data_IF_859619727780
#
_entry.id   IF_859619727780
#
_cell.length_a   1.000
_cell.length_b   1.000
_cell.length_c   1.000
_cell.angle_alpha   90.00
_cell.angle_beta   90.00
_cell.angle_gamma   90.00
#
_symmetry.space_group_name_H-M   'P 1'
#
loop_
_entity.id
_entity.type
_entity.pdbx_description
1 polymer ?
#
# COMPACT_ATOMS: atom_id res chain seq x y z
N UNK A 1 19.76 -88.03 5.49
CA UNK A 1 20.63 -87.01 6.22
C UNK A 1 21.16 -85.59 5.18
N UNK A 2 22.11 -86.51 4.23
CA UNK A 2 22.64 -85.10 3.54
C UNK A 2 21.32 -84.47 2.66
N UNK A 3 20.43 -84.73 2.07
CA UNK A 3 19.02 -84.66 1.45
C UNK A 3 18.27 -83.71 2.25
N UNK A 4 18.04 -83.47 3.58
CA UNK A 4 16.79 -83.01 4.00
C UNK A 4 17.99 -82.16 4.92
N UNK A 5 19.32 -82.28 4.56
CA UNK A 5 20.05 -80.63 4.33
C UNK A 5 20.23 -79.55 3.38
N UNK A 6 19.41 -80.15 2.52
CA UNK A 6 19.90 -79.45 0.91
C UNK A 6 18.54 -78.58 0.93
N UNK A 7 17.47 -78.96 0.99
CA UNK A 7 16.07 -78.71 1.20
C UNK A 7 15.64 -77.59 2.51
N UNK A 8 16.70 -77.75 3.65
CA UNK A 8 16.54 -76.80 4.61
C UNK A 8 17.13 -75.76 4.00
N UNK A 9 18.15 -75.52 3.48
CA UNK A 9 19.45 -74.52 3.07
C UNK A 9 18.62 -73.49 1.94
N UNK A 10 17.77 -74.27 0.67
CA UNK A 10 17.06 -73.70 -0.11
C UNK A 10 16.27 -72.81 0.09
N UNK A 11 15.09 -73.53 1.22
CA UNK A 11 13.87 -72.94 1.95
C UNK A 11 14.42 -71.38 2.54
N UNK A 12 16.05 -71.44 3.45
CA UNK A 12 16.49 -70.30 3.84
C UNK A 12 16.66 -69.08 2.67
N UNK A 13 17.50 -69.85 1.61
CA UNK A 13 17.81 -68.84 0.72
C UNK A 13 16.13 -68.39 -0.02
N UNK A 14 15.78 -68.75 -0.22
CA UNK A 14 14.26 -68.29 -1.00
C UNK A 14 13.41 -66.84 -0.19
N UNK A 15 13.33 -67.47 1.37
CA UNK A 15 13.37 -66.71 2.55
C UNK A 15 13.88 -65.12 2.27
N UNK A 16 14.80 -65.65 2.68
CA UNK A 16 16.41 -64.39 2.23
C UNK A 16 16.10 -63.77 0.91
N UNK A 17 16.00 -64.48 -0.14
CA UNK A 17 15.84 -63.69 -1.42
C UNK A 17 14.67 -62.43 -1.47
N UNK A 18 13.66 -62.98 -1.04
CA UNK A 18 12.37 -62.71 -1.02
C UNK A 18 12.49 -61.57 0.09
N UNK A 19 13.10 -61.09 0.79
CA UNK A 19 12.78 -60.40 2.11
C UNK A 19 14.00 -58.85 1.58
N UNK A 20 14.73 -58.98 0.78
CA UNK A 20 15.44 -58.09 0.35
C UNK A 20 15.78 -57.62 -1.13
N UNK A 21 14.80 -57.90 -1.50
CA UNK A 21 14.57 -57.84 -2.93
C UNK A 21 13.49 -56.39 -3.33
N UNK A 22 12.79 -55.93 -1.83
CA UNK A 22 11.61 -55.30 -1.92
C UNK A 22 11.35 -54.04 -1.07
N UNK A 23 12.89 -53.90 -0.73
CA UNK A 23 12.93 -52.68 0.30
C UNK A 23 13.39 -51.10 -1.35
N UNK A 24 11.85 -51.14 -2.08
CA UNK A 24 11.71 -49.87 -2.70
C UNK A 24 11.78 -48.65 -2.25
N UNK A 25 12.46 -47.53 -2.87
CA UNK A 25 13.01 -45.97 -2.14
C UNK A 25 11.50 -45.47 -2.21
N UNK A 26 11.18 -45.01 -1.14
CA UNK A 26 9.96 -44.16 -0.97
C UNK A 26 10.69 -42.76 -1.53
N UNK A 27 10.49 -42.42 -2.50
CA UNK A 27 10.55 -41.37 -3.80
C UNK A 27 9.26 -40.59 -3.56
N UNK A 28 8.90 -39.41 -2.65
CA UNK A 28 7.54 -38.99 -2.88
C UNK A 28 7.68 -37.55 -2.15
N UNK A 29 8.42 -36.46 -2.60
CA UNK A 29 8.47 -35.09 -2.19
C UNK A 29 8.17 -33.88 -3.19
N UNK A 30 8.24 -34.64 -4.60
CA UNK A 30 8.27 -34.24 -6.07
C UNK A 30 6.91 -32.96 -6.32
N UNK A 31 6.09 -33.72 -5.23
CA UNK A 31 4.48 -32.80 -6.27
C UNK A 31 4.25 -31.68 -5.01
N UNK A 32 4.57 -31.86 -3.90
CA UNK A 32 4.50 -30.58 -2.99
C UNK A 32 5.52 -29.72 -2.89
N UNK A 33 6.43 -29.75 -3.58
CA UNK A 33 7.27 -28.38 -4.43
C UNK A 33 6.91 -27.40 -5.57
N UNK A 34 6.23 -28.42 -6.15
CA UNK A 34 5.39 -27.73 -7.87
C UNK A 34 4.14 -27.25 -7.07
N UNK A 35 3.18 -27.62 -5.76
CA UNK A 35 2.16 -26.64 -5.87
C UNK A 35 3.26 -25.32 -5.22
N UNK A 36 4.52 -25.23 -4.23
CA UNK A 36 4.86 -24.41 -3.65
C UNK A 36 5.12 -23.41 -4.25
N UNK A 37 6.00 -23.85 -5.76
CA UNK A 37 6.48 -23.00 -6.70
C UNK A 37 4.71 -21.99 -7.56
N UNK A 38 3.82 -23.27 -7.78
CA UNK A 38 2.96 -22.28 -7.65
C UNK A 38 2.36 -21.42 -7.25
N UNK A 39 1.79 -21.85 -5.84
CA UNK A 39 1.23 -20.87 -5.01
C UNK A 39 2.49 -19.22 -4.32
N UNK A 40 3.77 -19.68 -4.84
CA UNK A 40 4.35 -18.43 -5.20
C UNK A 40 4.30 -17.46 -6.33
N UNK A 41 3.93 -18.14 -7.38
CA UNK A 41 3.71 -17.59 -8.84
C UNK A 41 2.27 -16.81 -8.77
N UNK A 42 1.46 -17.56 -8.34
CA UNK A 42 0.40 -17.23 -7.99
C UNK A 42 0.02 -15.51 -6.90
N UNK A 43 0.87 -15.88 -5.74
CA UNK A 43 1.21 -14.56 -4.72
C UNK A 43 1.69 -13.55 -5.39
N UNK A 44 2.97 -13.41 -6.07
CA UNK A 44 3.81 -12.45 -7.28
C UNK A 44 2.33 -12.15 -7.75
N UNK A 45 2.16 -12.89 -8.29
CA UNK A 45 0.78 -12.13 -9.37
C UNK A 45 -0.04 -11.19 -8.41
N UNK A 46 -0.77 -11.44 -7.40
CA UNK A 46 -1.64 -11.24 -6.45
C UNK A 46 -0.66 -10.18 -6.07
N UNK A 47 0.01 -9.81 -5.62
CA UNK A 47 0.55 -8.73 -5.21
C UNK A 47 1.22 -7.62 -5.85
N UNK A 48 1.49 -8.03 -7.60
CA UNK A 48 1.58 -7.03 -8.59
C UNK A 48 0.28 -6.27 -8.90
N UNK A 49 -0.81 -7.44 -8.71
CA UNK A 49 -2.54 -6.78 -9.16
C UNK A 49 -2.61 -5.95 -7.88
N UNK A 50 -2.11 -6.02 -6.73
CA UNK A 50 -2.64 -5.24 -5.88
C UNK A 50 -1.28 -4.03 -5.64
N UNK A 51 -0.64 -3.91 -6.07
CA UNK A 51 0.14 -2.99 -6.42
C UNK A 51 -0.57 -1.62 -7.37
N UNK A 52 -0.52 -2.77 -8.58
CA UNK A 52 -1.14 -1.70 -9.76
C UNK A 52 -2.57 -1.09 -9.08
N UNK A 53 -3.42 -2.12 -8.14
CA UNK A 53 -4.63 -1.13 -8.13
C UNK A 53 -4.37 -0.16 -6.87
N UNK A 54 -3.72 -0.27 -6.18
CA UNK A 54 -3.32 0.71 -4.92
C UNK A 54 -2.52 2.13 -5.97
N UNK A 55 -1.67 1.93 -6.86
CA UNK A 55 -1.37 3.10 -7.70
C UNK A 55 -2.04 3.68 -8.02
N UNK A 56 -3.25 3.33 -9.17
CA UNK A 56 -4.65 3.80 -9.97
C UNK A 56 -5.31 3.96 -8.62
N UNK A 57 -5.38 3.49 -7.87
CA UNK A 57 -6.31 4.43 -6.76
C UNK A 57 -5.98 5.73 -6.11
N UNK A 58 -4.67 5.67 -5.76
CA UNK A 58 -3.70 7.27 -5.57
C UNK A 58 -3.98 8.22 -6.85
N UNK A 59 -4.06 7.31 -8.28
CA UNK A 59 -4.03 8.46 -9.39
C UNK A 59 -5.41 9.12 -9.62
N UNK A 60 -6.57 8.43 -9.33
CA UNK A 60 -7.90 8.72 -9.36
C UNK A 60 -7.84 9.47 -8.45
N UNK A 61 -7.55 8.83 -7.32
CA UNK A 61 -7.95 10.09 -6.16
C UNK A 61 -7.19 11.28 -6.33
N UNK A 62 -6.24 11.11 -6.96
CA UNK A 62 -5.37 12.70 -7.41
C UNK A 62 -6.20 13.36 -8.37
N UNK A 63 -7.21 12.60 -9.51
CA UNK A 63 -7.72 13.65 -10.68
C UNK A 63 -9.11 13.45 -10.06
N UNK A 64 -10.09 13.07 -9.09
CA UNK A 64 -10.86 13.10 -7.82
C UNK A 64 -10.52 14.26 -7.26
N UNK A 65 -9.20 14.62 -6.77
CA UNK A 65 -9.01 15.55 -6.12
C UNK A 65 -8.30 16.72 -6.92
N UNK A 66 -8.66 16.97 -7.95
CA UNK A 66 -8.83 18.49 -9.09
C UNK A 66 -9.52 19.62 -8.23
N UNK A 67 -10.51 18.89 -7.08
CA UNK A 67 -11.39 20.11 -6.23
C UNK A 67 -10.19 20.38 -4.98
N UNK A 68 -9.20 19.11 -5.07
CA UNK A 68 -9.02 19.24 -3.31
C UNK A 68 -7.56 20.44 -3.43
N UNK A 69 -7.20 20.90 -4.50
CA UNK A 69 -6.24 22.16 -4.65
C UNK A 69 -6.33 23.03 -3.60
N UNK A 70 -7.23 23.51 -2.93
CA UNK A 70 -7.65 24.37 -2.11
C UNK A 70 -7.24 23.62 -0.63
N UNK A 71 -8.05 22.28 -0.65
CA UNK A 71 -7.74 21.56 1.07
C UNK A 71 -5.89 21.21 1.19
N UNK A 72 -5.24 21.09 -0.10
CA UNK A 72 -3.94 20.37 -0.05
C UNK A 72 -3.33 21.74 0.06
N UNK A 73 -3.41 23.17 -0.48
CA UNK A 73 -3.01 24.17 -0.10
C UNK A 73 -2.86 24.96 1.51
N UNK A 74 -4.39 24.29 1.98
CA UNK A 74 -4.49 24.85 3.33
C UNK A 74 -3.49 23.93 4.17
N UNK A 75 -3.84 22.81 3.80
CA UNK A 75 -3.19 21.60 4.84
C UNK A 75 -1.89 21.84 4.76
N UNK A 76 -1.12 22.21 3.65
CA UNK A 76 0.52 23.16 3.62
C UNK A 76 0.86 24.52 5.02
N UNK A 77 -0.24 25.29 4.71
CA UNK A 77 -0.57 26.33 5.74
C UNK A 77 -0.30 25.58 7.36
N UNK A 78 -1.07 25.32 7.68
CA UNK A 78 -1.43 24.59 8.92
C UNK A 78 -0.19 23.86 9.28
N UNK A 79 0.67 22.94 8.54
CA UNK A 79 1.23 21.14 8.64
C UNK A 79 2.69 21.74 8.66
N UNK A 80 2.93 23.56 7.85
CA UNK A 80 4.42 24.10 7.75
C UNK A 80 5.02 24.50 9.56
N UNK A 81 4.82 23.42 10.54
CA UNK A 81 5.00 23.94 11.85
C UNK A 81 6.75 24.33 11.56
N UNK A 82 7.53 24.45 10.71
CA UNK A 82 8.87 24.96 10.96
C UNK A 82 9.43 26.41 10.38
N UNK A 83 8.03 26.96 9.29
CA UNK A 83 7.96 28.01 8.86
C UNK A 83 6.73 29.16 9.79
N UNK A 84 7.24 30.28 10.53
CA UNK A 84 5.88 30.79 10.72
C UNK A 84 5.91 32.10 10.28
N UNK A 85 4.12 32.25 10.57
CA UNK A 85 3.40 33.13 9.43
C UNK A 85 4.36 34.79 9.80
N UNK A 86 3.79 35.64 8.77
CA UNK A 86 4.41 36.71 8.57
C UNK A 86 3.49 37.64 9.65
N UNK A 87 4.01 38.16 10.77
CA UNK A 87 3.35 38.83 11.80
C UNK A 87 3.03 38.40 12.87
N UNK A 88 3.34 36.97 12.89
CA UNK A 88 3.16 35.67 13.85
C UNK A 88 3.88 36.16 15.30
N UNK A 89 4.96 36.84 14.94
CA UNK A 89 6.18 37.35 16.06
C UNK A 89 5.74 38.57 16.44
N UNK A 90 4.81 39.50 15.85
CA UNK A 90 4.69 40.62 16.50
C UNK A 90 3.04 40.02 16.91
N UNK A 91 2.52 39.22 17.01
CA UNK A 91 1.29 38.97 17.55
C UNK A 91 0.08 39.35 16.77
N UNK A 92 -0.01 39.50 15.43
CA UNK A 92 -1.11 39.99 14.51
C UNK A 92 -0.95 39.52 13.07
N UNK A 93 -1.65 38.55 12.63
CA UNK A 93 -1.26 38.03 11.69
C UNK A 93 -2.66 38.57 10.64
N UNK A 94 -2.25 39.30 9.60
CA UNK A 94 -3.68 39.62 8.62
C UNK A 94 -3.13 38.96 6.91
N UNK A 95 -4.75 38.34 7.26
CA UNK A 95 -5.11 37.48 5.75
C UNK A 95 -6.27 38.16 4.85
N UNK A 96 -5.67 38.61 3.30
CA UNK A 96 -6.27 38.96 2.47
C UNK A 96 -7.18 37.78 1.44
N UNK A 97 -8.30 37.84 1.65
CA UNK A 97 -9.06 37.12 0.99
C UNK A 97 -10.01 38.05 0.12
N UNK A 98 -9.90 37.42 -1.30
CA UNK A 98 -10.50 38.07 -2.70
C UNK A 98 -11.11 36.68 -3.60
N UNK A 99 -12.36 36.97 -3.72
CA UNK A 99 -13.07 36.25 -4.26
C UNK A 99 -13.52 36.48 -5.85
N UNK A 100 -12.61 35.32 -6.70
CA UNK A 100 -12.93 35.78 -8.06
C UNK A 100 -13.88 34.91 -9.08
N UNK A 101 -14.21 35.54 -9.68
CA UNK A 101 -15.31 34.13 -9.91
C UNK A 101 -14.98 33.18 -11.13
N UNK A 102 -14.18 33.22 -11.69
CA UNK A 102 -13.56 31.97 -12.56
C UNK A 102 -13.89 32.08 -14.23
N UNK A 103 -13.10 31.34 -14.85
CA UNK A 103 -13.29 31.54 -16.08
C UNK A 103 -14.58 30.85 -16.63
N UNK A 104 -15.47 31.05 -17.76
CA UNK A 104 -16.63 30.58 -18.00
C UNK A 104 -17.80 31.58 -18.02
N UNK A 105 -17.51 32.62 -17.96
CA UNK A 105 -18.68 34.31 -17.49
C UNK A 105 -17.99 35.38 -18.03
N UNK A 106 -18.81 36.42 -18.17
CA UNK A 106 -18.39 37.64 -18.46
C UNK A 106 -17.63 38.42 -17.00
N UNK A 107 -16.76 39.09 -17.22
CA UNK A 107 -15.50 39.28 -16.21
C UNK A 107 -15.17 38.65 -14.95
N UNK A 108 -14.31 37.29 -15.71
CA UNK A 108 -13.96 36.35 -14.92
C UNK A 108 -12.69 36.67 -13.87
N UNK A 109 -12.14 38.17 -14.52
CA UNK A 109 -11.27 38.52 -13.13
C UNK A 109 -11.79 39.11 -12.33
N UNK A 110 -13.06 39.42 -12.65
CA UNK A 110 -13.79 40.59 -11.48
C UNK A 110 -13.67 39.83 -9.77
N UNK A 111 -13.47 40.59 -8.96
CA UNK A 111 -13.22 40.67 -7.58
C UNK A 111 -14.16 41.06 -6.91
N UNK A 112 -15.34 40.26 -6.53
CA UNK A 112 -16.76 40.99 -6.00
C UNK A 112 -16.72 40.66 -4.35
N UNK A 113 -15.65 39.71 -3.94
CA UNK A 113 -15.25 39.68 -2.60
C UNK A 113 -14.12 40.34 -2.60
N UNK A 114 -14.06 41.49 -1.17
CA UNK A 114 -12.56 41.98 -0.71
C UNK A 114 -12.51 41.37 0.86
N UNK A 115 -12.26 40.67 1.88
CA UNK A 115 -12.01 40.48 3.05
C UNK A 115 -11.00 40.48 3.46
N UNK A 116 -10.46 41.48 4.87
CA UNK A 116 -9.51 41.05 5.37
C UNK A 116 -9.95 40.29 7.31
N UNK A 117 -9.19 39.22 6.82
CA UNK A 117 -9.10 38.75 8.31
C UNK A 117 -7.96 39.15 9.38
N UNK A 118 -8.11 39.73 10.14
CA UNK A 118 -6.82 40.29 11.65
C UNK A 118 -7.03 38.82 12.81
N UNK A 119 -6.15 38.54 13.10
CA UNK A 119 -5.64 36.99 13.95
C UNK A 119 -4.82 38.12 15.02
N UNK A 120 -5.01 37.52 16.47
CA UNK A 120 -4.24 37.71 17.29
C UNK A 120 -3.94 36.55 18.08
N UNK A 121 -3.10 36.04 18.09
CA UNK A 121 -2.52 34.33 18.79
C UNK A 121 -2.78 34.18 20.05
N UNK A 122 -2.24 35.65 20.55
CA UNK A 122 -2.06 35.72 22.40
C UNK A 122 -3.50 35.39 22.60
N UNK A 123 -4.64 36.18 22.02
CA UNK A 123 -5.90 36.19 22.85
C UNK A 123 -6.71 35.15 22.29
N UNK A 124 -6.55 34.60 20.77
CA UNK A 124 -7.43 33.88 19.95
C UNK A 124 -8.51 34.95 19.68
N UNK A 125 -8.31 36.14 19.38
CA UNK A 125 -9.43 37.02 18.64
C UNK A 125 -8.52 37.07 17.16
N UNK A 126 -10.35 36.97 16.39
CA UNK A 126 -10.39 37.57 14.98
C UNK A 126 -11.09 38.55 14.64
N UNK A 127 -10.71 39.60 13.89
CA UNK A 127 -11.66 41.00 13.36
C UNK A 127 -11.69 40.44 12.06
N UNK A 128 -12.76 41.05 11.28
CA UNK A 128 -12.83 40.72 10.34
C UNK A 128 -13.54 41.98 9.50
N UNK A 129 -13.63 42.78 8.56
CA UNK A 129 -13.58 43.86 7.57
C UNK A 129 -13.93 43.42 6.13
N UNK A 130 -15.06 43.51 5.39
CA UNK A 130 -15.18 42.71 3.99
C UNK A 130 -15.91 44.46 3.36
#
# INVERSE_FOLDING_TARGET
>A
MAEEQRDFLEERIEETYDKDIFAKPRKKRFFVGKFFVYGIIALLLWLGVAVINAVKSGITLSESLGQANILTQIKHLVTSEDRKLVGEETDRINILLLGMGGFGHDGPLLTDTVMIASFKPSTKQVGMIS
#
